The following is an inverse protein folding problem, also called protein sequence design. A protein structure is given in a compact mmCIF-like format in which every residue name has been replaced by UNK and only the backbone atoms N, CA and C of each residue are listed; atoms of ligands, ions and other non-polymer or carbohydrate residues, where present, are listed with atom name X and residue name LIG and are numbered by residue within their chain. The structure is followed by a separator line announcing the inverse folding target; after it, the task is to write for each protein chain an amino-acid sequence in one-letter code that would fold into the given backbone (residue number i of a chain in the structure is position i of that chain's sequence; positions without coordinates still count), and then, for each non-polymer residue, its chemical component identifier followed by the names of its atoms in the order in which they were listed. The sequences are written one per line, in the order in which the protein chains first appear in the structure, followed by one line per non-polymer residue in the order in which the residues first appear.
data_IF_439907555563
#
_entry.id   IF_439907555563
#
_cell.length_a   1.000
_cell.length_b   1.000
_cell.length_c   1.000
_cell.angle_alpha   90.00
_cell.angle_beta   90.00
_cell.angle_gamma   90.00
#
_symmetry.space_group_name_H-M   'P 1'
#
loop_
_entity.id
_entity.type
_entity.pdbx_description
1 polymer ?
#
# COMPACT_ATOMS: atom_id res chain seq x y z
N UNK A 1 -9.98 -16.55 -0.76
CA UNK A 1 -10.41 -17.03 0.94
C UNK A 1 -11.29 -16.30 1.39
N UNK A 2 -11.70 -17.42 2.59
CA UNK A 2 -12.25 -17.13 3.70
C UNK A 2 -12.00 -16.97 4.97
N UNK A 3 -11.15 -16.02 5.54
CA UNK A 3 -10.19 -16.04 6.65
C UNK A 3 -11.52 -15.24 8.15
N UNK A 4 -11.25 -16.23 9.07
CA UNK A 4 -11.88 -16.06 10.08
C UNK A 4 -11.24 -16.28 11.61
N UNK A 5 -10.56 -14.93 12.05
CA UNK A 5 -9.98 -14.54 13.11
C UNK A 5 -10.46 -15.24 14.65
N UNK A 6 -9.56 -15.91 15.46
CA UNK A 6 -10.63 -15.96 17.05
C UNK A 6 -8.94 -15.61 17.86
N UNK A 7 -9.33 -14.79 18.99
CA UNK A 7 -8.51 -14.36 20.17
C UNK A 7 -9.00 -14.78 21.01
N UNK A 8 -8.50 -16.07 22.09
CA UNK A 8 -8.32 -16.79 23.12
C UNK A 8 -10.19 -17.21 22.86
N UNK A 9 -10.42 -17.74 21.88
CA UNK A 9 -11.66 -17.97 21.73
C UNK A 9 -12.83 -17.30 21.00
N UNK A 10 -12.31 -15.91 21.21
CA UNK A 10 -13.45 -15.22 21.02
C UNK A 10 -13.34 -15.09 19.42
N UNK A 11 -14.80 -15.40 18.80
CA UNK A 11 -14.34 -14.58 16.71
C UNK A 11 -14.56 -12.91 16.80
N UNK A 12 -12.71 -12.55 15.89
CA UNK A 12 -13.05 -11.30 15.81
C UNK A 12 -13.77 -10.76 14.61
N UNK A 13 -13.90 -11.70 13.38
CA UNK A 13 -14.42 -11.60 12.24
C UNK A 13 -13.71 -12.14 11.54
N UNK A 14 -14.75 -11.66 10.48
CA UNK A 14 -14.01 -12.59 8.73
C UNK A 14 -13.62 -11.65 7.71
N UNK A 15 -12.65 -12.26 7.04
CA UNK A 15 -12.70 -11.47 5.80
C UNK A 15 -12.73 -12.58 4.80
N UNK A 16 -13.46 -12.02 3.55
CA UNK A 16 -13.53 -12.94 2.08
C UNK A 16 -12.54 -11.94 1.24
N UNK A 17 -11.74 -12.43 0.91
CA UNK A 17 -10.87 -11.89 -0.11
C UNK A 17 -9.81 -12.96 -1.21
N UNK A 18 -9.86 -12.80 -2.39
CA UNK A 18 -8.93 -13.75 -3.35
C UNK A 18 -7.50 -12.86 -3.47
N UNK A 19 -7.52 -11.81 -3.50
CA UNK A 19 -6.17 -11.15 -4.03
C UNK A 19 -5.81 -9.75 -2.87
N UNK A 20 -6.23 -9.44 -1.84
CA UNK A 20 -5.82 -8.29 -1.27
C UNK A 20 -5.72 -9.09 0.77
N UNK A 21 -5.05 -8.31 1.45
CA UNK A 21 -4.73 -8.51 2.69
C UNK A 21 -5.72 -8.67 3.11
N UNK A 22 -6.34 -9.77 4.31
CA UNK A 22 -7.16 -9.65 5.23
C UNK A 22 -6.30 -9.27 6.49
N UNK A 23 -7.10 -8.15 6.79
CA UNK A 23 -6.68 -7.07 7.54
C UNK A 23 -7.80 -7.13 9.26
N UNK A 24 -7.20 -7.30 10.17
CA UNK A 24 -8.39 -7.35 11.71
C UNK A 24 -7.66 -6.49 12.60
N UNK A 25 -8.67 -5.43 13.67
CA UNK A 25 -8.33 -4.44 14.20
C UNK A 25 -8.07 -5.60 15.61
N UNK A 26 -7.24 -5.99 15.96
CA UNK A 26 -7.06 -6.50 17.75
C UNK A 26 -7.08 -5.75 18.65
N UNK A 27 -6.54 -4.49 18.85
CA UNK A 27 -6.21 -3.50 19.64
C UNK A 27 -7.42 -3.65 21.07
N UNK A 28 -8.80 -4.13 20.96
CA UNK A 28 -8.95 -4.36 22.47
C UNK A 28 -9.46 -5.84 22.81
N UNK A 29 -8.54 -6.43 22.04
CA UNK A 29 -8.99 -7.94 23.09
C UNK A 29 -7.19 -8.08 23.45
N UNK A 30 -6.01 -7.28 22.72
CA UNK A 30 -4.54 -7.61 22.95
C UNK A 30 -4.52 -6.88 24.48
N UNK A 31 -4.51 -7.36 25.49
CA UNK A 31 -3.80 -6.83 27.26
C UNK A 31 -2.73 -7.56 27.24
N UNK A 32 -1.72 -7.48 28.06
CA UNK A 32 -1.06 -7.82 28.34
C UNK A 32 -1.11 -9.07 28.89
N UNK A 33 -0.20 -10.17 28.10
CA UNK A 33 -0.35 -11.15 28.80
C UNK A 33 0.23 -12.42 27.18
N UNK A 34 0.06 -13.91 27.72
CA UNK A 34 -0.26 -14.59 26.65
C UNK A 34 -1.71 -14.71 25.59
N UNK A 35 -1.92 -14.91 24.31
CA UNK A 35 -2.88 -15.33 23.72
C UNK A 35 -2.95 -15.94 22.73
N UNK A 36 -3.84 -16.63 22.80
CA UNK A 36 -3.65 -18.21 21.33
C UNK A 36 -4.41 -17.06 20.58
N UNK A 37 -4.03 -16.98 19.08
CA UNK A 37 -4.57 -16.65 17.75
C UNK A 37 -4.66 -17.79 16.89
N UNK A 38 -6.10 -17.86 16.89
CA UNK A 38 -6.35 -18.92 15.77
C UNK A 38 -7.01 -18.50 14.69
N UNK A 39 -6.49 -18.94 13.71
CA UNK A 39 -6.93 -18.26 12.16
C UNK A 39 -7.48 -19.29 11.16
N UNK A 40 -9.07 -19.51 11.14
CA UNK A 40 -9.87 -20.90 10.43
C UNK A 40 -10.09 -20.59 8.91
N UNK A 41 -9.24 -20.70 7.92
CA UNK A 41 -9.08 -20.37 6.62
C UNK A 41 -10.07 -21.75 5.84
N UNK A 42 -10.95 -20.82 5.19
CA UNK A 42 -12.17 -21.93 4.33
C UNK A 42 -11.74 -21.52 3.00
N UNK A 43 -12.05 -22.94 2.36
CA UNK A 43 -11.38 -22.59 0.70
C UNK A 43 -12.80 -22.98 -0.06
N UNK A 44 -14.14 -23.01 0.51
CA UNK A 44 -15.42 -23.23 -0.38
C UNK A 44 -16.49 -22.24 0.25
N UNK A 45 -17.47 -21.99 -0.29
CA UNK A 45 -18.31 -20.64 -0.05
C UNK A 45 -17.92 -19.71 -0.17
N UNK A 46 -17.07 -18.90 -0.96
CA UNK A 46 -16.74 -17.70 -1.32
C UNK A 46 -17.28 -17.40 -2.57
N UNK A 47 -17.74 -16.04 -2.94
CA UNK A 47 -18.07 -15.40 -4.01
C UNK A 47 -18.16 -15.93 -5.47
N UNK A 48 -16.54 -15.91 -5.40
CA UNK A 48 -15.81 -15.90 -6.58
C UNK A 48 -15.59 -17.71 -7.08
N UNK A 49 -16.23 -18.28 -6.29
CA UNK A 49 -15.96 -19.98 -6.80
C UNK A 49 -16.60 -20.47 -8.14
N UNK A 50 -15.69 -20.77 -8.82
CA UNK A 50 -15.19 -20.92 -10.05
C UNK A 50 -14.97 -20.08 -11.37
N UNK A 51 -13.94 -19.24 -10.74
CA UNK A 51 -13.10 -18.51 -11.61
C UNK A 51 -11.47 -19.26 -12.25
N UNK A 52 -10.98 -18.39 -12.65
CA UNK A 52 -9.66 -19.09 -13.37
C UNK A 52 -8.93 -19.14 -11.70
N UNK A 53 -8.64 -18.89 -10.71
CA UNK A 53 -7.94 -18.95 -10.17
C UNK A 53 -8.34 -19.97 -8.66
N UNK A 54 -9.70 -20.62 -9.25
CA UNK A 54 -10.00 -21.70 -7.89
C UNK A 54 -11.13 -22.49 -9.29
N UNK A 55 -11.10 -22.75 -10.36
CA UNK A 55 -11.82 -23.84 -11.11
C UNK A 55 -10.95 -25.38 -10.51
N UNK A 56 -11.02 -25.55 -11.74
CA UNK A 56 -10.51 -27.58 -11.83
C UNK A 56 -9.63 -27.54 -12.91
N UNK A 57 -9.59 -26.46 -13.84
CA UNK A 57 -8.77 -26.21 -15.26
C UNK A 57 -7.30 -25.49 -14.51
N UNK A 58 -7.51 -25.08 -13.21
CA UNK A 58 -6.22 -24.45 -13.03
C UNK A 58 -5.44 -25.67 -12.49
N UNK A 59 -4.23 -25.45 -12.94
CA UNK A 59 -2.97 -26.50 -12.79
C UNK A 59 -2.65 -26.22 -10.92
N UNK A 60 -2.79 -25.37 -10.30
CA UNK A 60 -2.49 -25.63 -8.99
C UNK A 60 -3.86 -24.87 -8.18
N UNK A 61 -4.56 -25.33 -7.07
CA UNK A 61 -5.54 -24.47 -6.33
C UNK A 61 -5.09 -24.45 -5.29
N UNK A 62 -4.28 -22.80 -4.79
CA UNK A 62 -3.22 -22.72 -3.72
C UNK A 62 -4.56 -22.87 -2.67
N UNK A 63 -4.63 -23.94 -1.34
CA UNK A 63 -4.99 -23.27 -0.07
C UNK A 63 -4.71 -23.48 1.01
N UNK A 64 -5.12 -22.10 2.07
CA UNK A 64 -4.30 -22.16 3.09
C UNK A 64 -4.08 -20.27 3.62
N UNK A 65 -3.39 -20.40 3.82
CA UNK A 65 -2.35 -18.83 3.72
C UNK A 65 -1.34 -18.88 3.30
N UNK A 66 -1.05 -18.06 1.75
CA UNK A 66 0.05 -17.87 0.59
C UNK A 66 0.89 -16.58 1.07
N UNK A 67 0.23 -15.81 1.76
CA UNK A 67 1.57 -14.24 1.78
C UNK A 67 1.83 -14.64 3.24
N UNK A 68 2.29 -13.53 3.68
CA UNK A 68 2.72 -13.04 5.30
C UNK A 68 2.10 -13.14 6.34
N UNK A 69 1.74 -13.76 7.93
CA UNK A 69 1.26 -13.27 8.83
C UNK A 69 1.76 -12.30 9.90
N UNK A 70 1.87 -10.83 10.07
CA UNK A 70 2.23 -10.24 10.67
C UNK A 70 1.39 -9.73 11.59
N UNK A 71 1.77 -8.93 13.02
CA UNK A 71 1.16 -8.13 13.69
C UNK A 71 1.50 -6.70 13.65
N UNK A 72 0.77 -5.47 13.17
CA UNK A 72 1.35 -4.31 13.08
C UNK A 72 0.78 -3.93 14.24
N UNK A 73 2.02 -2.83 15.19
CA UNK A 73 1.48 -2.15 16.07
C UNK A 73 2.16 -0.50 15.58
N UNK A 74 1.06 0.34 15.87
CA UNK A 74 1.19 1.67 16.06
C UNK A 74 0.87 2.79 17.04
N UNK A 75 1.58 3.64 17.16
CA UNK A 75 2.06 4.92 17.99
C UNK A 75 -0.33 5.38 17.58
N UNK A 76 -0.71 5.73 19.37
CA UNK A 76 -1.74 6.40 19.16
C UNK A 76 -2.65 6.88 17.81
N UNK A 77 -1.38 8.07 17.35
CA UNK A 77 -1.69 8.72 15.88
C UNK A 77 -0.79 7.87 14.70
N UNK A 78 -1.38 7.60 14.02
CA UNK A 78 -1.02 6.59 12.69
C UNK A 78 -1.43 7.03 11.50
N UNK A 79 -0.20 7.19 10.83
CA UNK A 79 -1.07 7.59 9.11
C UNK A 79 -1.25 5.60 8.77
N UNK A 80 -2.44 6.11 7.53
CA UNK A 80 -2.95 5.03 6.94
C UNK A 80 -3.30 5.29 5.59
N UNK A 81 -3.97 4.23 5.09
CA UNK A 81 -4.57 4.60 3.49
C UNK A 81 -3.36 5.60 2.40
N UNK A 82 -2.26 5.38 2.73
CA UNK A 82 -1.31 6.35 2.30
C UNK A 82 -0.69 6.21 0.79
N UNK A 83 -0.88 7.44 0.11
CA UNK A 83 -0.96 7.02 -1.18
C UNK A 83 0.24 8.13 -2.55
N UNK A 84 1.32 8.02 -2.56
CA UNK A 84 2.40 8.72 -3.29
C UNK A 84 2.39 8.26 -4.99
N UNK A 85 1.81 9.74 -5.68
CA UNK A 85 1.78 9.40 -7.02
C UNK A 85 2.88 10.79 -7.85
N UNK A 86 3.53 9.98 -8.54
CA UNK A 86 4.27 11.00 -9.12
C UNK A 86 4.41 11.05 -10.81
N UNK A 87 4.43 11.73 -11.10
CA UNK A 87 3.87 12.34 -12.96
C UNK A 87 5.27 12.59 -13.41
N UNK A 88 5.37 12.43 -15.27
CA UNK A 88 6.61 12.87 -15.78
C UNK A 88 6.63 14.23 -15.71
N UNK A 89 5.98 15.50 -15.83
CA UNK A 89 6.16 16.45 -15.41
C UNK A 89 6.10 17.09 -14.46
N UNK A 90 7.17 15.89 -13.56
CA UNK A 90 7.44 16.40 -11.84
C UNK A 90 6.22 16.52 -11.08
N UNK A 91 4.97 16.63 -11.52
CA UNK A 91 3.93 16.69 -9.99
C UNK A 91 4.27 15.39 -9.51
N UNK A 92 3.99 15.97 -7.91
CA UNK A 92 3.68 15.25 -6.74
C UNK A 92 3.34 14.76 -5.98
N UNK A 93 1.94 14.19 -5.73
CA UNK A 93 0.58 13.63 -5.34
C UNK A 93 0.84 12.92 -3.77
N UNK A 94 0.83 13.57 -2.61
CA UNK A 94 0.75 12.74 -1.31
C UNK A 94 0.03 12.90 -0.64
N UNK A 95 -1.13 11.66 -0.09
CA UNK A 95 -2.57 11.88 0.48
C UNK A 95 -2.77 10.75 1.69
N UNK A 96 -3.17 10.67 2.33
CA UNK A 96 -3.47 9.88 3.47
C UNK A 96 -4.57 10.01 4.31
N UNK A 97 -4.47 9.59 5.40
CA UNK A 97 -5.41 8.93 6.93
C UNK A 97 -4.21 9.46 7.89
N UNK A 98 -4.91 10.18 8.97
CA UNK A 98 -4.33 10.26 10.28
C UNK A 98 -5.32 9.61 11.09
N UNK A 99 -4.72 8.68 11.74
CA UNK A 99 -6.00 8.12 12.76
C UNK A 99 -5.12 8.47 14.22
N UNK A 100 -6.47 8.64 15.07
CA UNK A 100 -6.06 9.12 16.73
C UNK A 100 -5.80 10.62 16.61
N UNK A 101 -5.64 11.83 16.07
CA UNK A 101 -5.42 12.94 16.17
C UNK A 101 -6.25 13.71 14.75
N UNK A 102 -6.48 14.45 15.39
CA UNK A 102 -7.40 15.86 14.15
C UNK A 102 -6.64 16.66 13.83
N UNK A 103 -6.53 17.21 12.60
CA UNK A 103 -6.13 18.68 12.33
C UNK A 103 -3.85 18.30 12.64
N UNK A 104 -3.55 16.86 12.29
CA UNK A 104 -2.41 16.80 12.34
C UNK A 104 -1.39 17.51 11.53
N UNK A 105 0.01 17.49 11.98
CA UNK A 105 0.72 17.80 10.82
C UNK A 105 1.76 16.68 10.70
N UNK A 106 1.86 16.50 9.28
CA UNK A 106 2.59 15.45 8.56
C UNK A 106 3.58 16.35 7.78
N UNK A 107 5.05 15.86 8.24
CA UNK A 107 6.14 15.94 7.68
C UNK A 107 6.50 15.26 6.64
N UNK A 108 6.77 15.97 5.18
CA UNK A 108 6.97 14.83 4.21
C UNK A 108 8.77 15.63 3.59
N UNK A 109 9.94 14.55 3.77
CA UNK A 109 11.23 14.72 2.86
C UNK A 109 10.82 13.89 1.66
N UNK A 110 11.36 14.08 1.08
CA UNK A 110 11.63 13.55 -0.39
C UNK A 110 12.70 13.38 -0.52
N UNK A 111 13.64 12.33 -1.14
CA UNK A 111 14.97 11.88 -1.28
C UNK A 111 15.27 11.53 -2.75
N UNK A 112 16.31 12.24 -3.71
CA UNK A 112 15.98 11.91 -5.17
C UNK A 112 17.10 10.58 -5.25
N UNK A 113 17.39 9.83 -6.04
CA UNK A 113 18.72 9.03 -6.40
C UNK A 113 20.06 9.69 -6.24
N UNK A 114 20.36 9.11 -5.24
CA UNK A 114 22.07 9.32 -4.74
C UNK A 114 22.04 10.09 -3.69
N UNK A 115 20.85 9.81 -2.74
CA UNK A 115 20.78 10.41 -1.13
C UNK A 115 20.46 12.02 -1.02
N UNK A 116 20.21 13.15 -2.19
CA UNK A 116 20.34 14.00 -1.92
C UNK A 116 18.59 14.54 -1.57
N UNK A 117 18.62 15.64 -0.47
CA UNK A 117 17.23 15.48 -0.26
C UNK A 117 16.40 16.76 -1.24
N UNK A 118 15.45 16.67 -1.65
CA UNK A 118 15.40 17.51 -3.04
C UNK A 118 13.86 18.43 -2.43
N UNK A 119 13.33 17.71 -0.97
CA UNK A 119 12.02 17.97 -0.62
C UNK A 119 11.82 17.77 0.74
N UNK A 120 11.27 19.01 1.35
CA UNK A 120 10.88 19.19 3.00
C UNK A 120 9.74 20.15 3.64
N UNK A 121 8.87 19.20 3.57
CA UNK A 121 7.33 20.39 3.47
C UNK A 121 6.64 19.67 4.61
N UNK A 122 5.63 20.80 5.69
CA UNK A 122 4.98 20.12 6.07
C UNK A 122 3.42 20.46 5.15
N UNK A 123 2.56 19.43 5.89
CA UNK A 123 0.90 19.02 5.73
C UNK A 123 -0.02 19.21 6.59
N UNK A 124 -0.44 19.97 6.20
CA UNK A 124 -1.49 20.40 7.69
C UNK A 124 -2.72 19.58 7.07
N UNK A 125 -2.74 18.35 7.96
CA UNK A 125 -4.83 17.57 7.69
C UNK A 125 -5.57 18.61 8.25
N UNK A 126 -7.00 18.14 7.31
CA UNK A 126 -7.99 19.00 7.21
C UNK A 126 -9.21 17.66 7.86
N UNK A 127 -8.61 17.78 9.41
CA UNK A 127 -9.85 17.01 10.05
C UNK A 127 -8.81 15.54 10.38
N UNK A 128 -9.30 14.40 9.87
CA UNK A 128 -7.84 13.36 10.18
C UNK A 128 -7.39 12.84 8.29
N UNK A 129 -7.95 13.78 7.29
CA UNK A 129 -7.32 13.63 5.79
C UNK A 129 -5.91 14.98 5.52
N UNK A 130 -5.27 14.21 5.18
CA UNK A 130 -3.72 15.12 4.78
C UNK A 130 -3.94 14.18 3.04
N UNK A 131 -3.80 15.71 2.12
CA UNK A 131 -3.13 16.23 1.35
C UNK A 131 -2.45 17.37 0.55
N UNK A 132 -1.06 16.93 -0.39
CA UNK A 132 -0.43 17.66 -0.81
C UNK A 132 -0.16 17.70 -2.22
N UNK A 133 -0.01 18.64 -2.85
CA UNK A 133 0.49 19.00 -4.84
C UNK A 133 1.69 19.32 -4.00
N UNK A 134 2.89 18.69 -4.85
CA UNK A 134 4.15 19.19 -5.19
C UNK A 134 4.69 19.25 -6.62
N UNK A 135 5.70 20.25 -6.99
CA UNK A 135 6.37 20.02 -8.19
C UNK A 135 7.60 20.22 -8.19
N UNK A 136 8.81 19.14 -8.72
CA UNK A 136 9.73 19.25 -8.45
C UNK A 136 10.19 19.33 -9.90
N UNK A 137 10.98 20.59 -10.25
CA UNK A 137 11.32 21.25 -11.19
C UNK A 137 12.84 19.81 -11.70
N UNK A 138 13.21 19.64 -12.63
CA UNK A 138 13.87 18.97 -13.62
C UNK A 138 13.89 17.26 -12.66
N UNK A 139 12.97 16.42 -12.72
CA UNK A 139 12.75 15.56 -11.68
C UNK A 139 13.34 14.54 -12.34
N UNK A 140 14.19 13.41 -12.11
CA UNK A 140 14.70 12.38 -12.70
C UNK A 140 13.83 11.67 -13.15
N UNK A 141 13.71 10.85 -14.84
CA UNK A 141 12.44 9.99 -14.95
C UNK A 141 12.68 8.97 -14.46
N UNK A 142 11.73 7.94 -14.43
CA UNK A 142 11.86 6.52 -14.48
C UNK A 142 11.68 6.02 -15.21
N UNK A 143 12.22 5.09 -15.98
CA UNK A 143 11.89 4.50 -17.00
C UNK A 143 12.48 2.95 -17.48
N UNK A 144 12.37 1.88 -18.11
CA UNK A 144 12.71 0.26 -18.19
C UNK A 144 14.42 0.42 -18.19
N UNK A 145 15.22 1.71 -18.43
CA UNK A 145 16.66 1.45 -18.29
C UNK A 145 16.97 2.39 -17.58
N UNK A 146 16.54 3.77 -17.45
CA UNK A 146 16.50 4.39 -16.00
C UNK A 146 15.84 4.61 -15.12
N UNK A 147 16.33 3.57 -14.19
CA UNK A 147 15.52 3.27 -13.10
C UNK A 147 15.74 4.27 -11.67
N UNK A 148 15.34 5.83 -11.88
CA UNK A 148 15.44 7.10 -11.32
C UNK A 148 14.26 6.55 -10.09
N UNK A 149 14.66 6.24 -9.03
CA UNK A 149 14.09 5.79 -7.52
C UNK A 149 13.88 6.78 -6.64
N UNK A 150 13.16 7.57 -5.90
CA UNK A 150 13.27 8.31 -5.04
C UNK A 150 12.77 7.98 -3.71
N UNK A 151 12.72 8.00 -2.75
CA UNK A 151 12.21 7.75 -1.76
C UNK A 151 11.44 9.30 -0.85
N UNK A 152 10.43 8.61 -0.17
CA UNK A 152 9.70 9.67 0.39
C UNK A 152 9.61 9.17 1.80
N UNK A 153 10.16 9.60 3.05
CA UNK A 153 9.68 9.53 4.28
C UNK A 153 8.16 10.66 5.01
N UNK A 154 7.38 10.01 5.45
CA UNK A 154 6.37 10.89 5.80
C UNK A 154 6.23 10.47 7.50
N UNK A 155 6.04 11.92 8.46
CA UNK A 155 6.43 11.58 9.78
C UNK A 155 5.03 12.50 10.49
N UNK A 156 4.43 11.60 11.06
CA UNK A 156 3.17 12.39 12.17
C UNK A 156 3.50 11.86 13.25
N UNK A 157 3.86 13.01 14.52
CA UNK A 157 4.47 12.45 15.94
C UNK A 157 5.36 11.29 15.69
N UNK A 158 5.46 10.29 16.19
CA UNK A 158 5.82 9.05 16.54
C UNK A 158 6.02 8.46 15.31
N UNK A 159 4.87 7.88 14.90
CA UNK A 159 4.76 7.61 13.58
C UNK A 159 5.42 7.71 12.06
N UNK A 160 6.22 7.05 11.33
CA UNK A 160 6.99 7.23 10.54
C UNK A 160 6.36 5.98 9.05
N UNK A 161 6.10 6.39 7.81
CA UNK A 161 6.07 6.04 6.90
C UNK A 161 7.02 6.73 5.55
N UNK A 162 7.54 5.09 5.08
CA UNK A 162 8.53 5.25 4.36
C UNK A 162 8.18 4.82 2.69
N UNK A 163 8.42 4.91 1.53
CA UNK A 163 8.06 4.44 0.37
C UNK A 163 8.51 4.90 -0.79
N UNK A 164 9.29 3.86 -1.90
CA UNK A 164 9.94 4.58 -3.06
C UNK A 164 8.81 4.73 -4.20
N UNK A 165 9.48 6.00 -4.84
CA UNK A 165 8.89 6.15 -6.25
C UNK A 165 8.91 6.38 -7.05
N UNK A 166 8.87 6.92 -8.46
CA UNK A 166 9.37 6.95 -9.71
C UNK A 166 8.17 7.76 -10.38
N UNK A 167 9.60 9.51 -11.01
CA UNK A 167 8.73 10.20 -11.58
C UNK A 167 8.54 9.46 -13.32
N UNK A 168 6.87 8.81 -12.97
CA UNK A 168 6.47 8.04 -14.27
C UNK A 168 5.27 8.35 -14.82
N UNK A 169 4.56 8.21 -15.92
CA UNK A 169 3.39 8.49 -16.36
C UNK A 169 3.44 7.48 -18.09
N UNK A 170 2.43 6.64 -17.39
CA UNK A 170 1.71 5.79 -18.25
C UNK A 170 0.60 6.23 -18.74
N UNK A 171 0.78 6.02 -20.52
CA UNK A 171 -0.59 6.40 -21.29
C UNK A 171 -0.74 5.16 -22.24
N UNK A 172 -1.35 5.37 -23.02
CA UNK A 172 -2.14 4.59 -23.87
C UNK A 172 -2.35 5.26 -25.61
N UNK A 173 -1.97 5.09 -26.80
CA UNK A 173 -2.47 5.51 -27.80
C UNK A 173 -2.45 4.31 -28.92
N UNK A 174 -3.80 4.46 -29.15
CA UNK A 174 -4.41 3.14 -30.06
C UNK A 174 -4.22 2.13 -29.66
N UNK A 175 -3.18 0.92 -30.09
CA UNK A 175 -2.96 -0.18 -29.58
C UNK A 175 -1.33 0.08 -29.58
N UNK A 176 -0.75 1.03 -28.85
CA UNK A 176 0.37 1.18 -27.88
C UNK A 176 0.29 1.74 -26.55
N UNK A 177 0.78 0.73 -25.46
CA UNK A 177 1.16 1.49 -24.33
C UNK A 177 2.60 2.61 -24.42
N UNK A 178 2.73 3.19 -23.95
CA UNK A 178 3.72 4.61 -23.71
C UNK A 178 4.31 4.55 -22.33
N UNK A 179 5.49 5.05 -22.24
CA UNK A 179 6.12 5.40 -20.69
C UNK A 179 6.79 6.42 -20.99
N UNK A 180 6.19 7.57 -20.25
CA UNK A 180 6.90 8.69 -20.10
C UNK A 180 6.89 9.16 -21.82
N UNK A 181 5.51 8.89 -22.44
CA UNK A 181 5.30 9.29 -24.09
C UNK A 181 6.28 8.24 -24.79
N UNK A 182 7.01 7.51 -24.68
CA UNK A 182 7.53 6.53 -25.59
C UNK A 182 7.10 5.43 -25.74
N UNK A 183 7.39 4.84 -26.90
CA UNK A 183 6.67 3.65 -27.17
C UNK A 183 7.10 2.63 -25.86
N UNK A 184 6.51 1.67 -25.32
CA UNK A 184 6.66 0.42 -24.15
C UNK A 184 6.34 -1.03 -24.88
N UNK A 185 7.55 -1.58 -25.03
CA UNK A 185 6.80 -3.07 -25.02
C UNK A 185 7.40 -4.08 -24.26
N UNK A 186 5.66 -4.72 -23.59
CA UNK A 186 5.60 -5.33 -22.86
C UNK A 186 6.11 -6.67 -23.16
N UNK A 187 7.01 -7.68 -21.99
CA UNK A 187 7.15 -9.16 -22.25
C UNK A 187 6.42 -10.16 -21.27
N UNK A 188 5.79 -10.69 -21.38
CA UNK A 188 5.08 -11.19 -19.97
C UNK A 188 5.46 -13.08 -20.56
N UNK A 189 4.89 -13.51 -19.32
CA UNK A 189 5.16 -15.25 -19.08
C UNK A 189 3.92 -15.62 -18.49
N UNK A 190 3.30 -16.27 -19.90
CA UNK A 190 2.32 -16.83 -19.00
C UNK A 190 1.66 -18.35 -18.81
#
# INVERSE_FOLDING_TARGET
RVSTLYIDGTEIGTCDSLCSSHRYDISSYMTAGTHEIVIRVANVGYKTGGGHMTSPDTQTNWLGIVGKMNIEIYPKSYMSDVRVIASADGSLSVRGLVNGADNAVVTATVTAPGGIRVLKANIIADGDTFEAEFRLENAQLWDEFERNIYSIELRCGEDIFNTSFGFVTFSGNDRKLLVNGSEAFLRGKH
#
